data_IF_968654240767
#
_entry.id   IF_968654240767
#
_cell.length_a   1.000
_cell.length_b   1.000
_cell.length_c   1.000
_cell.angle_alpha   90.00
_cell.angle_beta   90.00
_cell.angle_gamma   90.00
#
_symmetry.space_group_name_H-M   'P 1'
#
loop_
_entity.id
_entity.type
_entity.pdbx_description
1 polymer ?
#
# COMPACT_ATOMS: atom_id res chain seq x y z
N UNK A 1 -12.26 -8.85 15.46
CA UNK A 1 -11.09 -7.77 14.67
C UNK A 1 -11.67 -6.39 14.91
N UNK A 2 -11.27 -5.27 15.57
CA UNK A 2 -11.10 -3.81 15.75
C UNK A 2 -11.26 -3.19 14.46
N UNK A 3 -12.49 -3.07 13.87
CA UNK A 3 -12.15 -2.22 13.34
C UNK A 3 -11.64 -1.57 12.45
N UNK A 4 -10.82 -1.18 11.09
CA UNK A 4 -10.34 -0.33 10.84
C UNK A 4 -10.84 0.87 11.04
N UNK A 5 -10.20 2.17 11.63
CA UNK A 5 -10.60 3.27 11.76
C UNK A 5 -10.33 3.76 10.81
N UNK A 6 -11.11 4.57 10.19
CA UNK A 6 -10.77 5.63 8.68
C UNK A 6 -10.63 6.61 9.55
N UNK A 7 -10.30 7.67 9.37
CA UNK A 7 -9.48 9.45 9.33
C UNK A 7 -10.90 10.43 8.35
N UNK A 8 -11.38 10.99 8.71
CA UNK A 8 -12.30 11.87 7.94
C UNK A 8 -11.60 12.01 6.62
N UNK A 9 -12.07 12.16 5.32
CA UNK A 9 -11.43 12.59 3.84
C UNK A 9 -10.86 13.68 4.13
N UNK A 10 -11.55 14.90 4.84
CA UNK A 10 -10.50 16.01 4.83
C UNK A 10 -9.23 16.07 5.54
N UNK A 11 -9.71 15.80 6.84
CA UNK A 11 -8.06 15.02 7.41
C UNK A 11 -6.79 14.35 6.76
N UNK A 12 -7.49 13.27 5.91
CA UNK A 12 -6.63 12.60 4.87
C UNK A 12 -5.83 13.54 3.70
N UNK A 13 -7.09 13.98 3.44
CA UNK A 13 -6.22 15.50 1.84
C UNK A 13 -5.47 16.41 2.84
N UNK A 14 -5.77 17.23 3.76
CA UNK A 14 -4.74 17.77 5.09
C UNK A 14 -3.43 17.29 4.94
N UNK A 15 -3.13 15.76 5.49
CA UNK A 15 -2.09 15.39 5.46
C UNK A 15 -1.57 14.96 4.23
N UNK A 16 -2.06 14.51 3.25
CA UNK A 16 -0.99 14.19 1.92
C UNK A 16 -1.06 15.40 1.38
N UNK A 17 -1.61 16.72 1.49
CA UNK A 17 -0.81 18.39 1.04
C UNK A 17 0.90 18.20 1.16
N UNK A 18 1.43 17.67 2.21
CA UNK A 18 2.97 18.37 2.65
C UNK A 18 3.11 16.56 2.38
N UNK A 19 4.69 17.06 1.44
CA UNK A 19 5.10 15.84 0.91
C UNK A 19 6.57 15.21 2.40
N UNK A 20 6.64 13.85 1.96
CA UNK A 20 7.11 12.99 2.96
C UNK A 20 7.91 12.23 2.50
N UNK A 21 8.99 11.08 3.48
CA UNK A 21 10.19 10.09 3.15
C UNK A 21 10.07 9.53 3.46
N UNK A 22 9.93 8.26 3.26
CA UNK A 22 10.06 6.93 3.94
C UNK A 22 11.53 6.49 3.26
N UNK A 23 12.37 6.84 4.49
CA UNK A 23 13.30 6.48 4.44
C UNK A 23 14.28 5.04 4.83
N UNK A 24 14.87 4.19 4.17
CA UNK A 24 14.69 2.55 4.51
C UNK A 24 13.68 1.90 4.96
N UNK A 25 13.26 1.85 4.19
CA UNK A 25 11.85 0.60 3.79
C UNK A 25 12.10 -0.81 4.76
N UNK A 26 11.68 -1.32 5.55
CA UNK A 26 12.40 -2.85 5.88
C UNK A 26 12.21 -3.81 4.55
N UNK A 27 12.80 -4.63 4.89
CA UNK A 27 13.11 -5.84 4.32
C UNK A 27 11.41 -6.50 3.93
N UNK A 28 10.83 -6.95 2.74
CA UNK A 28 9.90 -7.98 2.54
C UNK A 28 10.32 -9.12 3.06
N UNK A 29 9.40 -9.23 4.35
CA UNK A 29 9.36 -10.13 5.37
C UNK A 29 7.70 -10.87 5.15
N UNK A 30 8.04 -12.26 4.78
CA UNK A 30 6.54 -13.54 4.34
C UNK A 30 6.14 -13.24 5.74
N UNK A 31 4.13 -12.99 4.17
CA UNK A 31 3.42 -13.17 6.09
C UNK A 31 3.55 -14.97 6.33
N UNK A 32 3.44 -14.50 7.81
CA UNK A 32 3.20 -16.57 8.54
C UNK A 32 1.89 -17.01 8.30
N UNK A 33 0.84 -16.42 8.24
CA UNK A 33 -0.63 -16.91 8.25
C UNK A 33 -1.21 -16.31 6.37
N UNK A 34 -0.29 -16.10 6.05
CA UNK A 34 -0.55 -16.06 4.03
C UNK A 34 0.27 -16.19 3.43
N UNK A 35 0.45 -17.70 3.28
CA UNK A 35 1.66 -18.09 1.77
C UNK A 35 1.24 -17.37 0.95
N UNK A 36 2.88 -16.86 0.27
CA UNK A 36 2.78 -16.34 -1.06
C UNK A 36 2.12 -15.05 -0.63
N UNK A 37 2.28 -14.28 0.44
CA UNK A 37 2.35 -12.86 0.96
C UNK A 37 3.52 -12.38 1.48
N UNK A 38 3.73 -10.95 1.11
CA UNK A 38 4.97 -10.27 1.75
C UNK A 38 4.62 -9.09 2.29
N UNK A 39 5.14 -8.62 3.17
CA UNK A 39 4.64 -7.22 3.74
C UNK A 39 6.03 -6.16 3.91
N UNK A 40 6.37 -4.95 3.81
CA UNK A 40 7.29 -4.16 4.11
C UNK A 40 6.68 -3.25 4.60
N UNK A 41 7.26 -2.52 5.36
CA UNK A 41 6.68 -0.94 6.38
C UNK A 41 7.63 -0.24 6.77
N UNK A 42 7.36 1.12 6.45
CA UNK A 42 8.13 2.14 7.08
C UNK A 42 7.44 3.09 7.84
N UNK A 43 8.23 3.94 8.70
CA UNK A 43 7.73 5.14 9.18
C UNK A 43 8.09 6.51 8.28
N UNK A 44 6.74 7.33 7.83
CA UNK A 44 7.06 8.47 7.21
C UNK A 44 7.65 9.58 8.00
N UNK A 45 8.41 10.22 7.59
CA UNK A 45 9.31 11.56 7.98
C UNK A 45 9.05 13.01 7.39
N UNK A 46 8.88 13.99 8.04
CA UNK A 46 8.90 15.02 7.65
C UNK A 46 10.12 15.65 7.11
N UNK A 47 10.18 16.32 5.78
CA UNK A 47 11.41 17.16 5.65
C UNK A 47 12.44 17.39 6.73
N UNK A 48 12.31 17.14 7.91
CA UNK A 48 13.68 17.62 9.00
C UNK A 48 13.94 16.35 9.65
N UNK A 49 13.35 15.55 9.02
CA UNK A 49 14.05 14.33 9.54
C UNK A 49 13.11 13.59 10.72
N UNK A 50 12.18 14.87 11.26
CA UNK A 50 11.17 14.02 12.52
C UNK A 50 9.79 13.14 12.27
N UNK A 51 9.70 12.49 13.11
CA UNK A 51 8.26 11.65 12.44
C UNK A 51 7.61 12.53 11.88
N UNK A 52 6.31 12.13 11.04
CA UNK A 52 5.27 12.51 11.09
C UNK A 52 4.66 11.92 11.23
N UNK A 53 4.24 10.56 12.44
CA UNK A 53 3.47 10.05 12.79
C UNK A 53 2.58 9.08 12.46
N UNK A 54 3.14 8.64 10.95
CA UNK A 54 2.53 7.56 9.73
C UNK A 54 3.63 6.70 9.68
N UNK A 55 2.51 5.40 9.64
CA UNK A 55 3.60 4.22 9.04
C UNK A 55 2.72 3.90 7.89
N UNK A 56 3.51 3.67 6.86
CA UNK A 56 3.10 3.27 5.41
C UNK A 56 3.63 1.72 5.59
N UNK A 57 2.53 0.73 4.78
CA UNK A 57 2.21 -0.59 5.01
C UNK A 57 1.93 -1.11 3.64
N UNK A 58 2.85 -2.04 3.00
CA UNK A 58 2.92 -2.33 1.43
C UNK A 58 2.80 -3.99 1.38
N UNK A 59 1.85 -4.32 0.73
CA UNK A 59 1.43 -5.69 1.18
C UNK A 59 1.87 -6.07 -0.53
N UNK A 60 2.16 -7.41 -1.05
CA UNK A 60 2.40 -8.07 -2.20
C UNK A 60 1.88 -9.73 -1.57
N UNK A 61 0.65 -10.06 -2.38
CA UNK A 61 -0.03 -11.59 -2.49
C UNK A 61 0.48 -11.92 -4.06
N UNK A 62 0.34 -12.82 -4.16
CA UNK A 62 0.43 -13.28 -5.68
C UNK A 62 -0.37 -15.26 -4.98
N UNK A 63 -1.33 -15.74 -5.68
CA UNK A 63 -1.60 -17.04 -5.49
C UNK A 63 -1.24 -17.84 -6.75
N UNK A 64 -0.32 -18.81 -6.61
CA UNK A 64 0.15 -19.39 -7.70
C UNK A 64 -0.92 -20.05 -8.73
N UNK A 65 -2.04 -21.04 -7.39
CA UNK A 65 -3.11 -21.42 -7.79
C UNK A 65 -4.20 -20.84 -9.21
N UNK A 66 -4.48 -19.51 -8.21
CA UNK A 66 -5.17 -18.49 -9.12
C UNK A 66 -4.80 -17.34 -10.16
N UNK A 67 -3.25 -17.35 -10.45
CA UNK A 67 -2.30 -16.33 -11.14
C UNK A 67 -3.08 -15.14 -10.84
N UNK A 68 -3.73 -14.96 -9.29
CA UNK A 68 -3.89 -13.28 -8.95
C UNK A 68 -2.90 -12.91 -8.41
N UNK A 69 -2.42 -11.29 -8.46
CA UNK A 69 -1.10 -10.73 -7.76
C UNK A 69 -2.55 -9.61 -7.24
N UNK A 70 -2.63 -9.31 -5.62
CA UNK A 70 -3.30 -8.70 -4.90
C UNK A 70 -1.67 -7.42 -4.09
N UNK A 71 -2.17 -6.74 -4.65
CA UNK A 71 -1.47 -5.37 -4.21
C UNK A 71 -2.36 -4.14 -3.35
N UNK A 72 -1.44 -4.33 -2.28
CA UNK A 72 -2.60 -3.15 -0.65
C UNK A 72 -1.44 -2.24 -0.30
N UNK A 73 -1.59 -1.00 -0.36
CA UNK A 73 -0.24 -0.16 -0.01
C UNK A 73 -1.71 0.89 0.97
N UNK A 74 -0.92 1.10 1.92
CA UNK A 74 -1.67 1.79 3.14
C UNK A 74 -1.11 2.52 4.24
N UNK A 75 -1.53 3.74 4.08
CA UNK A 75 -1.10 4.74 5.37
C UNK A 75 -1.63 5.50 6.33
N UNK A 76 -1.43 4.76 7.85
CA UNK A 76 -2.13 4.92 8.64
C UNK A 76 -1.36 6.10 9.86
N UNK A 77 -1.88 7.31 10.11
CA UNK A 77 -1.72 7.68 11.33
C UNK A 77 -1.89 7.43 12.80
N UNK A 78 -0.46 7.28 13.25
CA UNK A 78 -0.49 6.72 14.71
C UNK A 78 -1.14 7.57 15.20
N UNK A 79 -2.17 7.08 16.60
CA UNK A 79 -2.58 8.08 17.31
C UNK A 79 -2.28 7.49 18.92
N UNK A 80 -2.66 8.20 20.46
CA UNK A 80 -2.67 7.58 20.98
C UNK A 80 -3.01 5.94 21.70
N UNK A 81 -3.93 5.96 20.88
CA UNK A 81 -4.80 4.69 21.25
C UNK A 81 -4.67 3.28 20.06
N UNK A 82 -3.80 3.81 18.94
CA UNK A 82 -3.80 2.98 17.95
C UNK A 82 -3.58 3.88 16.27
N UNK A 83 -4.23 3.52 15.40
CA UNK A 83 -3.80 4.06 14.18
C UNK A 83 -5.14 4.14 13.15
N UNK A 84 -5.60 5.29 12.70
CA UNK A 84 -6.20 5.34 11.63
C UNK A 84 -6.15 5.13 10.29
N UNK A 85 -6.67 4.92 9.38
CA UNK A 85 -6.16 4.18 7.88
C UNK A 85 -6.61 5.86 7.55
N UNK A 86 -5.36 6.18 6.79
CA UNK A 86 -5.49 7.89 6.28
C UNK A 86 -5.96 7.42 4.65
N UNK A 87 -4.82 6.65 3.95
CA UNK A 87 -5.22 6.04 2.72
C UNK A 87 -5.07 4.66 2.71
N UNK A 88 -5.66 3.91 1.52
CA UNK A 88 -5.44 2.58 1.00
C UNK A 88 -5.31 2.92 -0.54
N UNK A 89 -4.62 2.18 -1.01
CA UNK A 89 -5.42 1.61 -2.37
C UNK A 89 -4.78 -0.20 -2.65
N UNK A 90 -6.03 -0.64 -2.91
CA UNK A 90 -6.48 -1.60 -3.07
C UNK A 90 -6.64 -2.37 -5.00
N UNK A 91 -5.58 -3.06 -5.02
CA UNK A 91 -6.10 -3.76 -6.56
C UNK A 91 -5.57 -5.29 -6.79
N UNK A 92 -6.50 -5.57 -7.12
CA UNK A 92 -6.77 -7.36 -7.12
C UNK A 92 -6.55 -7.27 -8.46
N UNK A 93 -5.34 -8.22 -9.05
CA UNK A 93 -5.42 -8.51 -10.41
C UNK A 93 -5.86 -9.99 -10.70
N UNK A 94 -7.42 -10.43 -11.61
CA UNK A 94 -7.62 -12.16 -11.75
C UNK A 94 -7.96 -11.49 -13.43
N UNK A 95 -7.60 -13.10 -13.47
CA UNK A 95 -8.18 -13.59 -14.96
C UNK A 95 -9.57 -13.79 -15.44
N UNK A 96 -10.66 -13.52 -14.36
CA UNK A 96 -11.73 -13.20 -14.44
C UNK A 96 -12.34 -12.24 -13.70
N UNK A 97 -13.08 -11.54 -14.40
CA UNK A 97 -14.61 -10.97 -14.28
C UNK A 97 -14.39 -10.85 -12.53
N UNK A 98 -14.15 -9.64 -12.03
CA UNK A 98 -14.85 -9.53 -10.68
C UNK A 98 -16.09 -9.02 -10.21
N UNK A 99 -16.53 -9.15 -9.21
CA UNK A 99 -17.53 -8.03 -8.18
C UNK A 99 -17.25 -6.88 -8.06
N UNK A 100 -17.94 -6.26 -8.19
CA UNK A 100 -17.96 -4.33 -8.13
C UNK A 100 -17.11 -4.12 -6.83
N UNK A 101 -17.25 -5.08 -5.31
CA UNK A 101 -16.15 -4.88 -4.26
C UNK A 101 -14.99 -5.22 -4.08
N UNK A 102 -14.89 -6.03 -5.52
CA UNK A 102 -13.34 -6.42 -5.67
C UNK A 102 -12.72 -5.40 -6.39
N UNK A 103 -13.21 -4.52 -7.79
CA UNK A 103 -12.57 -3.76 -8.71
C UNK A 103 -12.18 -2.91 -7.67
N UNK A 104 -10.53 -2.91 -8.71
CA UNK A 104 -9.46 -1.77 -7.71
C UNK A 104 -9.71 -0.51 -7.14
N UNK A 105 -9.62 -0.01 -6.26
CA UNK A 105 -10.15 1.20 -5.55
C UNK A 105 -9.41 1.65 -4.67
N UNK A 106 -8.85 3.03 -3.80
CA UNK A 106 -8.94 3.95 -3.30
C UNK A 106 -9.79 4.10 -1.87
N UNK A 107 -8.89 4.09 -0.88
CA UNK A 107 -10.09 4.99 -0.13
C UNK A 107 -9.07 6.54 0.63
N UNK A 108 -9.76 7.45 0.92
CA UNK A 108 -8.89 8.53 0.94
C UNK A 108 -10.01 8.95 2.21
N UNK A 109 -9.28 8.41 3.58
CA UNK A 109 -10.08 8.75 5.03
C UNK A 109 -10.88 7.42 4.54
N UNK A 110 -12.64 7.95 4.64
CA UNK A 110 -13.83 7.10 4.32
C UNK A 110 -14.17 7.36 3.06
N UNK A 111 -13.62 8.07 2.21
CA UNK A 111 -14.18 7.97 1.03
C UNK A 111 -13.42 6.68 0.10
N UNK A 112 -14.23 6.05 -0.88
CA UNK A 112 -13.66 4.76 -1.19
C UNK A 112 -14.38 5.52 -3.08
N UNK A 113 -13.08 5.37 -3.70
CA UNK A 113 -13.49 5.65 -5.21
C UNK A 113 -13.14 4.66 -6.06
N UNK A 114 -13.73 4.22 -7.09
CA UNK A 114 -13.39 3.00 -8.00
C UNK A 114 -12.05 3.49 -8.68
N UNK A 115 -11.34 2.52 -9.39
CA UNK A 115 -9.56 2.75 -9.83
C UNK A 115 -10.74 2.54 -11.36
N UNK A 116 -10.03 3.20 -12.57
CA UNK A 116 -10.16 2.74 -13.63
C UNK A 116 -9.87 1.76 -14.40
N UNK A 117 -10.04 1.15 -15.43
CA UNK A 117 -10.55 -0.28 -15.61
C UNK A 117 -8.82 -0.65 -15.38
N UNK A 118 -7.43 -0.16 -15.93
CA UNK A 118 -6.66 -0.42 -16.29
C UNK A 118 -5.51 -0.80 -15.03
N UNK A 119 -6.48 -0.23 -13.86
CA UNK A 119 -5.41 -0.67 -12.54
C UNK A 119 -5.31 -1.90 -12.25
N UNK A 120 -6.06 -3.01 -12.75
CA UNK A 120 -6.11 -3.93 -12.96
C UNK A 120 -5.01 -4.71 -13.66
N UNK A 121 -3.81 -4.19 -14.66
CA UNK A 121 -3.16 -4.68 -15.09
C UNK A 121 -2.07 -4.02 -14.84
N UNK A 122 -1.68 -3.06 -13.67
CA UNK A 122 -0.63 -2.24 -13.60
C UNK A 122 0.34 -3.04 -13.20
N UNK A 123 1.64 -2.54 -13.18
CA UNK A 123 2.87 -3.06 -12.68
C UNK A 123 2.78 -2.81 -11.02
N UNK A 124 3.74 -3.12 -10.18
CA UNK A 124 3.89 -3.34 -8.41
C UNK A 124 4.52 -1.75 -8.55
N UNK A 125 5.66 -1.24 -9.64
CA UNK A 125 6.03 0.08 -9.71
C UNK A 125 4.55 0.56 -10.64
N UNK A 126 3.70 0.90 -11.36
CA UNK A 126 2.78 1.43 -11.68
C UNK A 126 2.11 2.23 -10.34
N UNK A 127 1.60 1.04 -9.99
CA UNK A 127 0.57 1.09 -8.54
C UNK A 127 1.46 2.10 -7.19
N UNK A 128 2.66 1.75 -7.04
CA UNK A 128 3.54 2.29 -6.07
C UNK A 128 3.75 3.72 -6.61
N UNK A 129 4.11 4.27 -7.87
CA UNK A 129 3.97 5.50 -8.62
C UNK A 129 2.69 6.31 -7.98
N UNK A 130 2.08 5.25 -8.81
CA UNK A 130 0.14 6.22 -8.06
C UNK A 130 -0.14 6.30 -6.46
N UNK A 131 0.65 5.49 -6.06
CA UNK A 131 0.58 5.67 -4.27
C UNK A 131 0.99 6.81 -4.22
N UNK A 132 1.90 6.99 -4.43
CA UNK A 132 3.55 8.00 -4.45
C UNK A 132 2.92 9.21 -4.37
N UNK A 133 2.20 9.89 -5.78
CA UNK A 133 1.30 10.49 -6.28
C UNK A 133 0.69 11.61 -5.27
N UNK A 134 -0.57 10.30 -4.99
CA UNK A 134 -1.75 10.71 -4.25
C UNK A 134 -1.21 10.88 -2.61
N UNK A 135 -0.14 10.18 -2.05
CA UNK A 135 0.41 10.22 -0.58
C UNK A 135 1.45 11.24 -0.47
N UNK A 136 2.18 11.82 -1.30
CA UNK A 136 2.96 12.85 -1.70
C UNK A 136 4.18 12.00 -0.85
N UNK A 137 4.19 10.95 -0.58
CA UNK A 137 5.27 9.99 0.06
C UNK A 137 6.17 9.61 -1.35
N UNK A 138 7.43 9.70 -0.96
CA UNK A 138 8.96 9.22 -1.78
C UNK A 138 9.41 8.34 -0.69
N UNK A 139 9.84 7.07 -1.81
CA UNK A 139 10.95 5.99 -0.81
C UNK A 139 12.62 5.81 -1.33
N UNK A 140 12.70 5.94 -0.17
CA UNK A 140 14.60 6.61 0.02
C UNK A 140 14.95 4.93 0.80
N UNK A 141 16.15 4.01 0.21
CA UNK A 141 16.01 3.92 -1.28
C UNK A 141 14.85 3.26 -1.79
N UNK A 142 14.33 3.45 -3.54
CA UNK A 142 13.02 3.11 -4.33
C UNK A 142 12.65 1.19 -3.66
N UNK A 143 11.72 1.27 -3.60
CA UNK A 143 10.75 -0.10 -3.34
C UNK A 143 10.55 -0.92 -4.08
N UNK A 144 11.07 -1.91 -4.61
CA UNK A 144 11.04 -2.82 -5.75
C UNK A 144 9.95 -4.47 -5.01
N UNK A 145 9.21 -4.58 -6.34
CA UNK A 145 8.53 -5.81 -6.22
C UNK A 145 9.06 -6.86 -5.82
N UNK A 146 8.54 -7.41 -4.21
CA UNK A 146 9.44 -8.82 -3.82
C UNK A 146 9.29 -10.05 -4.46
N UNK A 147 8.06 -10.18 -5.46
CA UNK A 147 8.25 -11.77 -6.25
C UNK A 147 9.47 -11.49 -7.18
N UNK A 148 9.99 -10.52 -7.87
CA UNK A 148 11.23 -10.81 -8.61
C UNK A 148 12.26 -10.66 -7.86
N UNK A 149 12.45 -10.31 -6.65
CA UNK A 149 13.46 -10.30 -5.05
C UNK A 149 13.64 -11.92 -5.08
N UNK A 150 12.55 -12.89 -4.81
CA UNK A 150 13.08 -14.35 -4.15
C UNK A 150 12.87 -15.23 -5.07
N UNK A 151 13.44 -14.72 -6.74
CA UNK A 151 13.36 -15.96 -7.86
C UNK A 151 14.82 -16.00 -7.77
N UNK A 152 15.20 -17.18 -6.54
CA UNK A 152 16.08 -18.29 -6.48
C UNK A 152 16.29 -18.44 -7.76
N UNK A 153 17.53 -18.47 -8.57
CA UNK A 153 18.64 -18.63 -9.54
C UNK A 153 18.61 -20.02 -9.61
N UNK A 154 17.62 -20.37 -10.26
CA UNK A 154 18.32 -22.34 -10.51
C UNK A 154 18.91 -22.60 -10.79
N UNK A 155 20.14 -22.55 -10.64
CA UNK A 155 21.77 -23.44 -10.97
C UNK A 155 20.85 -25.11 -11.66
#
# INVERSE_FOLDING_TARGET
MAGVNDLDTAEALALFSVARTCEDVDDWVPERQQPHSWTASCGALNADGSSAGLLVELLYRWSPKTKTTYLLFTVHKRNAWGSDRAYQLDIEQHIRKLPLHDLPHEHFGKERTEGSSDWATWSFEEALRYFSDRTKITFNPPVFDPHNSFQLKRQ
#
